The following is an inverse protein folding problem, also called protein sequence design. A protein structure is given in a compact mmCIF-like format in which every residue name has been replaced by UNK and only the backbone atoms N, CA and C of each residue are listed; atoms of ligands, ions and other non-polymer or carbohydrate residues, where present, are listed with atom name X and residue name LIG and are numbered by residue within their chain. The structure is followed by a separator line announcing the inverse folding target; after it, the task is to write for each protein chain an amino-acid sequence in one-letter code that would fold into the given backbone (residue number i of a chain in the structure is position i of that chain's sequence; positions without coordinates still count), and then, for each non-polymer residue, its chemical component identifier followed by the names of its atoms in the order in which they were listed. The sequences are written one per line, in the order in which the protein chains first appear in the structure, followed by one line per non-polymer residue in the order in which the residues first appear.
data_IF_719056904924
#
_entry.id   IF_719056904924
#
_cell.length_a   1.000
_cell.length_b   1.000
_cell.length_c   1.000
_cell.angle_alpha   90.00
_cell.angle_beta   90.00
_cell.angle_gamma   90.00
#
_symmetry.space_group_name_H-M   'P 1'
#
loop_
_entity.id
_entity.type
_entity.pdbx_description
1 polymer ?
#
# COMPACT_ATOMS: atom_id res chain seq x y z
N UNK A 1 19.31 10.84 -70.98
CA UNK A 1 18.67 10.58 -69.89
C UNK A 1 19.88 10.93 -68.82
N UNK A 2 19.17 11.57 -67.59
CA UNK A 2 19.74 12.43 -66.85
C UNK A 2 19.98 11.10 -65.46
N UNK A 3 21.39 10.48 -64.99
CA UNK A 3 21.56 10.08 -63.97
C UNK A 3 21.13 10.59 -62.42
N UNK A 4 19.90 9.76 -62.03
CA UNK A 4 19.73 10.20 -60.70
C UNK A 4 20.03 9.23 -59.71
N UNK A 5 21.45 9.94 -59.30
CA UNK A 5 21.72 8.74 -57.87
C UNK A 5 21.89 9.99 -57.21
N UNK A 6 21.53 10.36 -56.34
CA UNK A 6 21.05 11.57 -55.06
C UNK A 6 21.58 10.38 -54.22
N UNK A 7 22.99 10.35 -53.64
CA UNK A 7 23.37 9.72 -52.71
C UNK A 7 23.96 10.62 -51.52
N UNK A 8 23.23 11.73 -50.68
CA UNK A 8 23.74 12.44 -50.03
C UNK A 8 24.37 11.63 -48.34
N UNK A 9 25.79 11.82 -49.07
CA UNK A 9 26.66 11.44 -47.61
C UNK A 9 26.94 12.15 -46.61
N UNK A 10 26.47 12.17 -45.11
CA UNK A 10 26.68 13.19 -44.31
C UNK A 10 27.93 12.01 -43.45
N UNK A 11 28.81 13.13 -43.27
CA UNK A 11 29.94 12.32 -42.66
C UNK A 11 30.51 13.56 -41.44
N UNK A 12 29.76 12.67 -40.15
CA UNK A 12 29.67 13.62 -38.85
C UNK A 12 31.22 12.81 -38.36
N UNK A 13 32.40 13.68 -38.19
CA UNK A 13 33.39 13.65 -37.43
C UNK A 13 33.76 13.87 -36.21
N UNK A 14 32.85 12.75 -34.93
CA UNK A 14 33.49 13.16 -33.69
C UNK A 14 34.66 13.11 -33.31
N UNK A 15 35.35 14.05 -32.43
CA UNK A 15 36.56 13.87 -32.21
C UNK A 15 36.45 13.26 -30.89
N UNK A 16 37.80 12.32 -30.63
CA UNK A 16 38.44 11.87 -29.81
C UNK A 16 38.24 12.22 -28.32
N UNK A 17 38.13 13.74 -28.10
CA UNK A 17 37.85 14.31 -26.61
C UNK A 17 36.37 14.06 -26.31
N UNK A 18 35.43 14.80 -27.26
CA UNK A 18 33.76 14.22 -27.47
C UNK A 18 33.17 12.89 -27.02
N UNK A 19 34.31 12.01 -27.43
CA UNK A 19 33.77 10.35 -27.16
C UNK A 19 34.41 10.16 -25.88
N UNK A 20 35.22 10.81 -25.11
CA UNK A 20 35.85 10.70 -23.76
C UNK A 20 35.19 11.25 -22.98
N UNK A 21 34.51 12.69 -23.04
CA UNK A 21 33.82 13.62 -22.28
C UNK A 21 32.44 12.43 -22.27
N UNK A 22 31.49 11.78 -23.43
CA UNK A 22 30.45 11.23 -23.09
C UNK A 22 30.63 10.08 -22.59
N UNK A 23 32.03 9.52 -22.36
CA UNK A 23 32.15 8.02 -21.46
C UNK A 23 32.09 8.30 -20.03
N UNK A 24 33.08 9.80 -19.73
CA UNK A 24 33.16 10.28 -18.19
C UNK A 24 31.42 10.30 -17.29
N UNK A 25 30.71 10.87 -18.47
CA UNK A 25 29.39 11.66 -18.07
C UNK A 25 28.32 9.99 -17.87
N UNK A 26 28.68 9.04 -18.56
CA UNK A 26 28.09 7.75 -18.48
C UNK A 26 28.61 6.89 -16.97
N UNK A 27 29.98 7.09 -16.82
CA UNK A 27 30.30 6.69 -15.66
C UNK A 27 29.78 7.16 -14.50
N UNK A 28 29.22 8.50 -14.49
CA UNK A 28 29.17 9.39 -13.33
C UNK A 28 27.40 8.94 -12.95
N UNK A 29 27.01 8.74 -14.26
CA UNK A 29 25.30 8.69 -13.90
C UNK A 29 25.48 6.90 -13.60
N UNK A 30 26.09 6.00 -13.89
CA UNK A 30 26.70 4.66 -13.29
C UNK A 30 26.83 4.56 -11.78
N UNK A 31 27.46 5.61 -11.60
CA UNK A 31 28.17 5.94 -9.90
C UNK A 31 26.77 5.80 -9.26
N UNK A 32 26.04 6.52 -9.66
CA UNK A 32 24.72 7.33 -9.60
C UNK A 32 23.83 6.34 -9.32
N UNK A 33 23.41 5.61 -10.74
CA UNK A 33 22.12 4.39 -10.55
C UNK A 33 22.21 3.14 -9.64
N UNK A 34 23.63 2.86 -9.45
CA UNK A 34 23.82 1.41 -8.77
C UNK A 34 23.53 1.85 -7.37
N UNK A 35 24.12 2.43 -6.53
CA UNK A 35 23.63 2.82 -5.19
C UNK A 35 21.83 3.00 -5.01
N UNK A 36 21.62 3.68 -6.50
CA UNK A 36 20.12 3.66 -6.18
C UNK A 36 19.34 2.21 -6.54
N UNK A 37 19.73 1.65 -7.27
CA UNK A 37 19.30 0.44 -7.78
C UNK A 37 19.41 -0.86 -6.50
N UNK A 38 20.09 -0.65 -5.73
CA UNK A 38 20.44 -1.32 -4.01
C UNK A 38 19.63 -1.03 -3.67
N UNK A 39 19.34 0.46 -3.01
CA UNK A 39 18.54 0.93 -2.48
C UNK A 39 16.97 0.36 -2.67
N UNK A 40 16.84 0.76 -3.57
CA UNK A 40 15.57 0.41 -4.50
C UNK A 40 15.02 -1.43 -4.38
N UNK A 41 16.09 -1.91 -4.53
CA UNK A 41 15.80 -3.58 -4.34
C UNK A 41 15.63 -3.81 -3.08
N UNK A 42 16.73 -3.02 -2.45
CA UNK A 42 16.79 -3.97 -0.88
C UNK A 42 15.18 -2.58 -0.09
N UNK A 43 14.58 -1.72 -0.37
CA UNK A 43 13.63 -1.58 -0.03
C UNK A 43 12.23 -2.51 -0.18
N UNK A 44 12.32 -3.12 -1.81
CA UNK A 44 11.44 -4.46 -2.14
C UNK A 44 11.29 -5.45 -0.79
N UNK A 45 12.65 -5.66 -1.75
CA UNK A 45 12.85 -7.26 -0.39
C UNK A 45 12.73 -7.24 0.65
N UNK A 46 12.89 -5.95 1.87
CA UNK A 46 12.89 -5.70 3.35
C UNK A 46 10.88 -5.69 3.14
N UNK A 47 10.19 -5.54 2.37
CA UNK A 47 9.09 -5.69 2.79
C UNK A 47 8.82 -6.67 2.86
N UNK A 48 8.82 -7.48 1.60
CA UNK A 48 8.71 -9.13 1.43
C UNK A 48 8.75 -10.50 2.52
N UNK A 49 10.30 -9.93 2.64
CA UNK A 49 10.88 -10.72 4.29
C UNK A 49 9.89 -10.58 4.81
N UNK A 50 10.14 -8.75 5.68
CA UNK A 50 8.80 -8.73 6.68
C UNK A 50 7.43 -9.23 7.01
N UNK A 51 6.99 -9.13 5.69
CA UNK A 51 5.66 -9.72 5.52
C UNK A 51 5.80 -11.15 5.66
N UNK A 52 7.10 -12.11 4.65
CA UNK A 52 6.98 -13.57 5.16
C UNK A 52 7.27 -13.79 6.82
N UNK A 53 8.14 -13.35 7.19
CA UNK A 53 8.63 -13.28 8.59
C UNK A 53 7.08 -13.27 9.98
N UNK A 54 6.46 -12.35 9.34
CA UNK A 54 5.48 -12.17 10.52
C UNK A 54 4.10 -13.00 9.87
N UNK A 55 4.26 -13.08 8.95
CA UNK A 55 3.05 -14.73 8.63
C UNK A 55 3.36 -15.73 9.03
N UNK A 56 4.70 -16.20 9.21
CA UNK A 56 5.50 -17.61 9.59
C UNK A 56 5.42 -17.35 11.15
N UNK A 57 5.47 -16.04 11.56
CA UNK A 57 5.28 -16.04 13.62
C UNK A 57 3.55 -15.58 13.40
N UNK A 58 3.14 -15.08 12.84
CA UNK A 58 1.50 -15.55 13.23
C UNK A 58 1.02 -17.22 13.12
N UNK A 59 1.37 -17.87 12.22
CA UNK A 59 0.67 -18.78 11.88
C UNK A 59 1.58 -20.00 13.06
N UNK A 60 2.58 -19.53 13.26
CA UNK A 60 3.24 -20.47 14.68
C UNK A 60 2.54 -20.14 16.09
N UNK A 61 1.59 -19.00 16.10
CA UNK A 61 1.27 -18.55 17.00
C UNK A 61 -0.27 -18.79 17.58
N UNK A 62 -1.16 -18.88 16.02
CA UNK A 62 -2.40 -18.82 16.15
C UNK A 62 -3.41 -19.65 16.46
N UNK A 63 -4.74 -19.91 17.53
CA UNK A 63 -5.46 -20.63 17.57
C UNK A 63 -6.55 -20.54 17.19
N UNK A 64 -6.57 -21.72 16.05
CA UNK A 64 -8.10 -22.17 15.73
C UNK A 64 -9.00 -22.06 17.27
N UNK A 65 -9.78 -21.16 16.34
CA UNK A 65 -11.41 -21.17 17.33
C UNK A 65 -12.75 -21.57 16.40
N UNK A 66 -13.26 -22.41 17.42
CA UNK A 66 -15.17 -22.30 16.94
C UNK A 66 -15.53 -21.36 17.00
N UNK A 67 -16.31 -20.84 15.43
CA UNK A 67 -17.13 -19.94 15.69
C UNK A 67 -18.45 -19.78 16.59
N UNK A 68 -18.60 -21.08 16.88
CA UNK A 68 -20.23 -21.03 17.88
C UNK A 68 -20.34 -21.14 19.62
N UNK A 69 -18.71 -20.70 19.73
CA UNK A 69 -18.79 -20.60 21.51
C UNK A 69 -17.27 -19.64 21.63
N UNK A 70 -17.50 -18.54 22.69
CA UNK A 70 -16.13 -17.41 22.49
C UNK A 70 -15.79 -18.25 23.84
N UNK A 71 -14.28 -18.37 24.01
CA UNK A 71 -13.55 -18.63 25.34
C UNK A 71 -12.70 -18.03 25.50
N UNK A 72 -12.88 -16.83 26.53
CA UNK A 72 -12.10 -16.19 27.61
C UNK A 72 -10.25 -16.66 27.77
N UNK A 73 -10.13 -17.31 27.86
CA UNK A 73 -8.67 -17.89 27.98
C UNK A 73 -7.95 -17.70 26.74
N UNK A 74 -8.51 -17.32 25.10
CA UNK A 74 -7.86 -16.89 24.25
C UNK A 74 -8.18 -15.31 23.80
N UNK A 75 -8.05 -14.73 25.15
CA UNK A 75 -8.25 -13.01 25.21
C UNK A 75 -6.18 -12.84 25.17
N UNK A 76 -6.70 -11.84 24.00
CA UNK A 76 -5.02 -11.04 24.02
C UNK A 76 -4.26 -12.38 23.34
N UNK A 77 -4.66 -13.32 22.47
CA UNK A 77 -3.52 -14.16 21.76
C UNK A 77 -4.39 -14.11 20.68
N UNK A 78 -3.14 -14.39 19.21
CA UNK A 78 -4.02 -14.64 17.95
C UNK A 78 -4.58 -16.07 17.37
N UNK A 79 -5.86 -15.10 16.76
CA UNK A 79 -6.66 -16.54 16.99
C UNK A 79 -7.07 -16.50 14.99
N UNK A 80 -7.35 -17.72 14.74
CA UNK A 80 -8.04 -18.38 14.14
C UNK A 80 -9.89 -18.76 13.90
N UNK A 81 -10.47 -17.90 13.59
CA UNK A 81 -12.16 -18.36 13.72
C UNK A 81 -12.47 -18.97 12.60
N UNK A 82 -13.08 -20.47 12.86
CA UNK A 82 -13.50 -21.47 11.70
C UNK A 82 -14.72 -21.94 12.32
N UNK A 83 -15.60 -22.18 11.31
CA UNK A 83 -17.17 -22.04 11.09
C UNK A 83 -17.67 -22.20 10.00
N UNK A 84 -19.12 -22.53 9.95
CA UNK A 84 -19.99 -22.97 8.67
C UNK A 84 -20.51 -21.69 8.22
N UNK A 85 -20.31 -21.23 7.45
CA UNK A 85 -21.05 -19.64 6.97
C UNK A 85 -22.35 -20.51 6.01
N UNK A 86 -23.75 -19.59 6.55
CA UNK A 86 -24.83 -20.08 5.64
C UNK A 86 -25.01 -18.54 5.46
N UNK A 87 -25.91 -17.83 3.96
CA UNK A 87 -26.70 -16.59 4.00
C UNK A 87 -27.91 -16.89 4.15
N UNK A 88 -28.70 -15.81 5.13
CA UNK A 88 -29.48 -15.68 5.79
C UNK A 88 -30.45 -15.37 4.49
N UNK A 89 -30.09 -14.74 3.16
CA UNK A 89 -30.12 -13.90 2.22
C UNK A 89 -29.29 -14.34 0.58
N UNK A 90 -29.76 -14.66 -0.57
CA UNK A 90 -29.26 -14.80 -1.55
C UNK A 90 -28.29 -13.49 -1.90
N UNK A 91 -26.82 -14.24 -1.78
CA UNK A 91 -26.25 -12.86 -2.73
C UNK A 91 -26.65 -12.39 -3.73
N UNK A 92 -26.80 -11.19 -3.94
CA UNK A 92 -27.32 -10.54 -5.41
C UNK A 92 -25.94 -9.48 -5.58
N UNK A 93 -25.32 -10.26 -7.51
CA UNK A 93 -24.53 -9.15 -7.67
C UNK A 93 -25.26 -8.24 -8.54
N UNK A 94 -24.60 -7.04 -7.95
CA UNK A 94 -25.01 -5.46 -8.21
C UNK A 94 -25.03 -5.50 -9.70
N UNK A 95 -24.20 -5.50 -10.76
CA UNK A 95 -24.25 -5.66 -12.09
C UNK A 95 -24.70 -6.26 -12.84
N UNK A 96 -24.97 -7.48 -12.49
CA UNK A 96 -26.24 -8.72 -13.53
C UNK A 96 -27.39 -8.85 -13.06
N UNK A 97 -27.27 -8.71 -11.56
CA UNK A 97 -28.68 -9.09 -10.34
C UNK A 97 -28.70 -10.61 -10.36
N UNK A 98 -27.42 -11.29 -10.89
CA UNK A 98 -27.57 -12.46 -10.37
C UNK A 98 -27.34 -12.88 -9.39
N UNK A 99 -28.19 -14.38 -8.71
CA UNK A 99 -28.73 -14.74 -6.95
C UNK A 99 -29.42 -15.75 -7.46
N UNK A 100 -28.67 -16.58 -6.43
CA UNK A 100 -29.81 -18.09 -6.00
C UNK A 100 -29.51 -18.45 -4.50
N UNK A 101 -30.47 -19.25 -4.06
CA UNK A 101 -30.49 -19.72 -2.95
C UNK A 101 -29.12 -20.45 -2.40
N UNK A 102 -28.64 -19.75 -1.47
CA UNK A 102 -27.01 -20.40 -0.99
C UNK A 102 -26.24 -19.81 -1.50
N UNK A 103 -26.04 -18.82 -2.31
CA UNK A 103 -25.26 -18.07 -2.55
C UNK A 103 -24.53 -17.31 -1.74
N UNK A 104 -23.13 -17.03 -1.75
CA UNK A 104 -22.24 -16.07 -0.48
C UNK A 104 -21.37 -15.35 -1.40
N UNK A 105 -21.25 -14.00 -0.94
CA UNK A 105 -20.29 -13.24 -1.07
C UNK A 105 -19.41 -13.01 -0.21
N UNK A 106 -18.39 -13.14 -0.61
CA UNK A 106 -16.81 -12.92 0.39
C UNK A 106 -16.53 -11.72 -0.19
N UNK A 107 -16.51 -10.53 0.92
CA UNK A 107 -15.77 -9.28 1.52
C UNK A 107 -15.06 -9.61 2.55
N UNK A 108 -13.38 -9.09 2.19
CA UNK A 108 -12.79 -8.93 3.44
C UNK A 108 -12.28 -7.44 3.99
N UNK A 109 -12.56 -7.46 4.95
CA UNK A 109 -12.58 -6.21 6.19
C UNK A 109 -11.63 -6.23 6.72
N UNK A 110 -10.32 -5.93 6.66
CA UNK A 110 -9.42 -6.17 7.72
C UNK A 110 -9.19 -4.35 8.85
N UNK A 111 -9.54 -4.87 9.94
CA UNK A 111 -9.84 -3.74 10.71
C UNK A 111 -8.99 -3.86 12.53
N UNK A 112 -8.26 -2.42 12.64
CA UNK A 112 -7.73 -2.80 13.99
C UNK A 112 -8.88 -1.80 15.22
N UNK A 113 -8.83 -2.63 16.44
CA UNK A 113 -9.64 -2.06 17.47
C UNK A 113 -8.27 -1.28 17.90
N UNK A 114 -8.29 0.28 17.97
CA UNK A 114 -7.70 1.20 18.66
C UNK A 114 -8.06 2.12 18.66
N UNK A 115 -7.50 2.60 19.59
CA UNK A 115 -7.86 4.67 20.15
C UNK A 115 -7.68 5.84 18.58
N UNK A 116 -9.09 6.16 18.36
CA UNK A 116 -9.20 6.89 17.15
C UNK A 116 -9.11 8.82 17.88
N UNK A 117 -8.65 9.24 17.19
CA UNK A 117 -8.41 10.71 17.85
C UNK A 117 -9.16 11.52 16.87
N UNK A 118 -10.05 12.07 17.35
CA UNK A 118 -10.88 12.85 16.17
C UNK A 118 -10.24 14.45 16.75
N UNK A 119 -9.80 15.57 15.86
CA UNK A 119 -9.62 16.81 16.24
C UNK A 119 -10.99 17.68 15.94
N UNK A 120 -10.81 18.54 16.39
CA UNK A 120 -11.96 20.01 16.10
C UNK A 120 -11.45 20.96 16.04
N UNK A 121 -11.07 21.98 15.22
CA UNK A 121 -10.68 23.29 15.15
C UNK A 121 -12.01 24.26 14.92
N UNK A 122 -11.72 25.17 16.31
CA UNK A 122 -13.05 26.39 15.87
C UNK A 122 -12.08 27.56 16.11
N UNK A 123 -12.56 28.10 15.00
CA UNK A 123 -11.80 29.74 15.19
C UNK A 123 -12.69 30.42 15.85
N UNK A 124 -12.45 31.50 17.09
CA UNK A 124 -12.90 32.40 17.74
C UNK A 124 -13.00 33.56 17.10
N UNK A 125 -13.11 34.97 16.60
CA UNK A 125 -12.56 36.03 16.62
C UNK A 125 -12.77 36.83 18.11
N UNK A 126 -11.80 37.79 18.36
CA UNK A 126 -12.38 38.51 19.78
C UNK A 126 -12.09 40.23 19.36
N UNK A 127 -12.99 40.83 20.15
CA UNK A 127 -13.06 42.21 20.12
C UNK A 127 -12.20 42.64 20.57
N UNK A 128 -11.38 43.34 19.42
CA UNK A 128 -10.29 43.88 19.34
C UNK A 128 -9.17 44.13 18.46
N UNK A 129 -10.09 42.27 17.25
CA UNK A 129 -9.21 41.75 16.02
C UNK A 129 -8.32 40.71 16.34
N UNK A 130 -7.85 40.31 17.29
CA UNK A 130 -7.26 38.90 17.53
C UNK A 130 -8.59 37.98 17.38
N UNK A 131 -7.58 36.84 16.50
CA UNK A 131 -8.43 35.86 16.78
C UNK A 131 -8.16 34.47 17.12
N UNK A 132 -8.72 33.78 18.27
CA UNK A 132 -8.35 32.42 19.12
C UNK A 132 -8.39 31.29 18.54
N UNK A 133 -7.58 30.12 17.94
CA UNK A 133 -7.80 28.74 17.64
C UNK A 133 -8.02 27.94 18.41
N UNK A 134 -9.03 27.58 18.42
CA UNK A 134 -9.15 26.53 19.62
C UNK A 134 -9.42 24.93 19.07
N UNK A 135 -8.45 24.02 19.36
CA UNK A 135 -8.53 22.44 19.02
C UNK A 135 -9.15 21.94 20.29
N UNK A 136 -10.11 20.90 19.52
CA UNK A 136 -10.84 19.66 20.62
C UNK A 136 -10.37 18.70 19.97
N UNK A 137 -9.22 17.86 20.85
CA UNK A 137 -9.01 16.24 20.75
C UNK A 137 -10.28 15.38 21.08
N UNK A 138 -10.53 14.65 20.89
CA UNK A 138 -11.90 13.77 21.49
C UNK A 138 -10.76 11.81 20.80
N UNK A 139 -10.93 11.28 21.74
CA UNK A 139 -10.31 10.18 21.82
C UNK A 139 -11.58 9.02 21.82
N UNK A 140 -11.54 8.21 20.91
CA UNK A 140 -12.80 6.91 21.59
C UNK A 140 -12.01 5.62 20.55
N UNK A 141 -12.46 4.24 21.43
CA UNK A 141 -12.21 3.03 21.08
C UNK A 141 -13.08 2.86 19.93
N UNK A 142 -12.50 2.58 18.93
CA UNK A 142 -13.05 1.91 17.89
C UNK A 142 -12.32 1.20 16.64
N UNK A 143 -12.99 0.10 15.64
CA UNK A 143 -12.58 -0.72 14.37
C UNK A 143 -12.84 0.47 13.41
N UNK A 144 -11.13 0.20 12.74
CA UNK A 144 -10.77 1.47 11.80
C UNK A 144 -9.80 0.60 11.04
N UNK A 145 -9.88 0.86 9.54
CA UNK A 145 -9.42 0.02 8.23
C UNK A 145 -8.00 0.78 8.48
N UNK A 146 -7.61 1.61 8.77
CA UNK A 146 -6.13 2.26 8.89
C UNK A 146 -5.94 3.19 10.29
N UNK A 147 -4.55 2.70 10.85
CA UNK A 147 -4.08 3.37 11.47
C UNK A 147 -4.29 4.70 11.54
#
# INVERSE_FOLDING_TARGET
MADLNNSITETTTTGWLSRIGSSLVGVLIGMILLPCAIFLLSWNEGRAVTAATGLKRGLSTIIEVSADTVNQQNNSKLVYLNGTVSGATPAVDPWNKLSATGLLRLQRKVEMYQWLEKETEAKINNVGGSQTTQKTYTYSLDWAETA
#
